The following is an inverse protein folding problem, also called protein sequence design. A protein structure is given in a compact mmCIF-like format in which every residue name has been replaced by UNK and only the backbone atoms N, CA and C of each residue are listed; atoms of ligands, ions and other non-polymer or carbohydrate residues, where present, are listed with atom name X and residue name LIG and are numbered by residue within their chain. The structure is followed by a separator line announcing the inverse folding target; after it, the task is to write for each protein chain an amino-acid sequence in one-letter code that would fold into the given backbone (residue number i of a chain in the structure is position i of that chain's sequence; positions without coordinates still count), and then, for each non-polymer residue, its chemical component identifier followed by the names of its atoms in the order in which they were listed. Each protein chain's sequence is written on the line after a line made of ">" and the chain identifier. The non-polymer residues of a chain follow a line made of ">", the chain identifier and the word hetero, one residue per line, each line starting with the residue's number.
data_IF_765656879629
#
_entry.id   IF_765656879629
#
_cell.length_a   1.000
_cell.length_b   1.000
_cell.length_c   1.000
_cell.angle_alpha   90.00
_cell.angle_beta   90.00
_cell.angle_gamma   90.00
#
_symmetry.space_group_name_H-M   'P 1'
#
loop_
_entity.id
_entity.type
_entity.pdbx_description
1 polymer ?
#
# COMPACT_ATOMS: atom_id res chain seq x y z
N UNK A 1 19.75 -5.14 -20.21
CA UNK A 1 19.21 -4.43 -18.86
C UNK A 1 19.36 -5.26 -17.70
N UNK A 2 20.24 -4.84 -16.86
CA UNK A 2 20.27 -6.22 -15.39
C UNK A 2 18.89 -5.77 -15.00
N UNK A 3 18.14 -7.08 -14.21
CA UNK A 3 16.66 -7.31 -13.96
C UNK A 3 16.96 -6.93 -12.46
N UNK A 4 16.54 -5.77 -12.23
CA UNK A 4 16.34 -5.69 -10.41
C UNK A 4 15.87 -6.21 -9.84
N UNK A 5 16.57 -7.12 -9.32
CA UNK A 5 15.42 -7.81 -7.86
C UNK A 5 14.27 -7.13 -7.59
N UNK A 6 13.32 -7.71 -7.40
CA UNK A 6 11.76 -6.94 -7.15
C UNK A 6 11.82 -6.99 -5.80
N UNK A 7 11.48 -5.80 -4.64
CA UNK A 7 11.27 -6.08 -3.40
C UNK A 7 9.98 -6.35 -2.98
N UNK A 8 10.04 -6.93 -1.69
CA UNK A 8 9.24 -7.07 -0.69
C UNK A 8 8.61 -6.33 0.35
N UNK A 9 7.67 -5.71 0.35
CA UNK A 9 7.34 -4.81 1.77
C UNK A 9 5.36 -5.15 2.56
N UNK A 10 5.26 -4.37 3.96
CA UNK A 10 4.62 -4.66 4.06
C UNK A 10 3.78 -3.60 4.73
N UNK A 11 2.64 -3.70 4.96
CA UNK A 11 1.49 -2.75 5.19
C UNK A 11 0.84 -3.22 6.46
N UNK A 12 0.99 -2.30 7.58
CA UNK A 12 0.98 -2.21 8.89
C UNK A 12 -0.29 -0.61 9.21
N UNK A 13 -1.05 -1.11 10.14
CA UNK A 13 -2.01 -0.09 10.28
C UNK A 13 -1.93 0.73 11.50
N UNK A 14 -1.66 1.63 12.77
CA UNK A 14 -2.04 1.77 13.41
C UNK A 14 -3.27 0.75 14.41
N UNK A 15 -3.08 0.38 15.81
CA UNK A 15 -3.86 -0.05 16.33
C UNK A 15 -5.03 0.85 17.00
N UNK A 16 -6.32 0.10 17.06
CA UNK A 16 -7.14 1.24 18.00
C UNK A 16 -6.90 1.07 19.49
N UNK A 17 -6.93 2.54 19.77
CA UNK A 17 -5.81 3.44 20.83
C UNK A 17 -6.94 2.16 22.64
N UNK A 18 -7.93 1.73 22.17
CA UNK A 18 -8.90 1.11 23.29
C UNK A 18 -8.30 -0.39 22.91
N UNK A 19 -7.58 -0.79 22.42
CA UNK A 19 -6.75 -2.54 22.40
C UNK A 19 -5.44 -2.73 22.73
N UNK A 20 -4.82 -1.34 22.96
CA UNK A 20 -3.33 -1.24 23.36
C UNK A 20 -2.84 -1.34 22.19
N UNK A 21 -0.95 -1.33 22.41
CA UNK A 21 -0.13 -1.65 21.19
C UNK A 21 0.95 -3.08 21.16
N UNK A 22 0.48 -3.65 22.59
CA UNK A 22 1.09 -5.16 22.67
C UNK A 22 0.81 -6.01 21.04
N UNK A 23 0.12 -5.98 20.85
CA UNK A 23 -0.09 -7.05 19.79
C UNK A 23 0.12 -6.56 18.46
N UNK A 24 0.50 -5.06 18.03
CA UNK A 24 1.20 -4.78 16.84
C UNK A 24 2.63 -4.87 16.82
N UNK A 25 3.06 -4.29 18.33
CA UNK A 25 4.23 -4.47 18.22
C UNK A 25 5.14 -6.17 18.41
N UNK A 26 4.46 -7.09 19.22
CA UNK A 26 4.10 -8.43 18.43
C UNK A 26 4.66 -8.75 17.21
N UNK A 27 3.38 -8.26 16.88
CA UNK A 27 3.52 -8.59 15.16
C UNK A 27 4.54 -8.09 14.39
N UNK A 28 5.10 -6.52 14.39
CA UNK A 28 6.04 -6.02 13.76
C UNK A 28 7.42 -6.70 14.25
N UNK A 29 7.73 -7.15 15.05
CA UNK A 29 8.89 -7.96 16.12
C UNK A 29 9.23 -9.51 14.59
N UNK A 30 8.05 -9.77 14.44
CA UNK A 30 7.67 -10.84 13.79
C UNK A 30 8.37 -10.73 12.12
N UNK A 31 7.53 -9.66 12.18
CA UNK A 31 7.82 -8.89 10.84
C UNK A 31 9.39 -8.52 10.45
N UNK A 32 10.13 -8.27 11.27
CA UNK A 32 11.70 -7.85 11.28
C UNK A 32 12.41 -8.76 10.77
N UNK A 33 11.94 -10.43 11.25
CA UNK A 33 12.68 -11.99 10.74
C UNK A 33 12.47 -11.52 9.31
N UNK A 34 11.27 -11.21 8.68
CA UNK A 34 11.27 -11.35 7.45
C UNK A 34 12.16 -10.51 6.33
N UNK A 35 13.01 -9.47 7.15
CA UNK A 35 13.73 -8.62 6.46
C UNK A 35 12.92 -7.67 5.05
N UNK A 36 11.44 -7.03 5.48
CA UNK A 36 11.35 -6.13 4.69
C UNK A 36 12.02 -5.56 3.94
N UNK A 37 12.10 -4.69 2.46
CA UNK A 37 12.70 -3.52 2.47
C UNK A 37 11.97 -2.37 2.74
N UNK A 38 10.97 -2.21 3.16
CA UNK A 38 10.12 -1.29 3.51
C UNK A 38 8.84 -1.62 4.60
N UNK A 39 8.47 -0.89 5.66
CA UNK A 39 6.72 -1.05 6.09
C UNK A 39 6.27 0.01 5.87
N UNK A 40 4.84 0.29 5.46
CA UNK A 40 3.99 1.43 5.53
C UNK A 40 3.09 1.50 6.38
N UNK A 41 3.05 2.53 6.96
CA UNK A 41 1.91 2.46 8.17
C UNK A 41 0.98 3.44 7.35
N UNK A 42 -0.17 3.28 7.39
CA UNK A 42 -1.34 3.68 7.38
C UNK A 42 -1.79 4.94 8.25
N UNK A 43 -2.63 5.46 8.10
CA UNK A 43 -3.45 6.78 8.80
C UNK A 43 -4.70 5.99 9.08
N UNK A 44 -4.61 5.90 10.68
CA UNK A 44 -5.97 5.23 11.57
C UNK A 44 -7.20 5.57 11.02
N UNK A 45 -7.85 5.40 11.20
CA UNK A 45 -9.59 5.73 11.54
C UNK A 45 -9.47 6.96 12.24
N UNK A 46 -8.86 7.67 12.94
CA UNK A 46 -8.75 8.98 13.92
C UNK A 46 -7.50 9.40 12.77
N UNK A 47 -7.92 9.73 11.55
CA UNK A 47 -7.35 10.57 10.56
C UNK A 47 -7.28 12.28 11.53
N UNK A 48 -7.30 12.51 12.45
CA UNK A 48 -6.89 14.22 13.00
C UNK A 48 -6.00 13.51 13.68
N UNK A 49 -5.21 12.33 14.16
CA UNK A 49 -4.34 12.38 14.86
C UNK A 49 -3.31 12.10 14.39
N UNK A 50 -2.74 12.04 13.42
CA UNK A 50 -2.04 11.72 12.31
C UNK A 50 -0.57 11.13 13.95
N UNK A 51 0.06 12.42 14.25
CA UNK A 51 1.38 12.60 15.39
C UNK A 51 1.16 11.20 16.33
N UNK A 52 -0.02 10.95 16.90
CA UNK A 52 -0.04 10.05 18.33
C UNK A 52 -0.52 8.91 17.82
N UNK A 53 -0.73 8.18 15.77
CA UNK A 53 -0.93 6.94 15.63
C UNK A 53 0.36 6.73 14.53
N UNK A 54 0.27 7.43 13.46
CA UNK A 54 1.23 7.15 12.54
C UNK A 54 2.75 7.11 12.59
N UNK A 55 3.03 8.38 13.34
CA UNK A 55 4.09 8.98 13.06
C UNK A 55 5.11 8.09 14.46
N UNK A 56 4.16 7.68 15.60
CA UNK A 56 4.68 6.95 16.77
C UNK A 56 5.15 5.84 16.35
N UNK A 57 4.24 5.04 15.72
CA UNK A 57 4.58 3.92 14.93
C UNK A 57 5.80 4.22 13.56
N UNK A 58 5.77 4.19 12.72
CA UNK A 58 6.90 4.43 12.30
C UNK A 58 7.79 5.26 12.90
N UNK A 59 7.78 6.19 13.81
CA UNK A 59 8.95 6.12 14.64
C UNK A 59 9.75 4.75 15.43
N UNK A 60 8.53 3.92 15.92
CA UNK A 60 9.31 2.74 16.65
C UNK A 60 9.45 1.55 14.92
N UNK A 61 9.36 1.62 14.69
CA UNK A 61 9.27 0.73 12.93
C UNK A 61 10.58 1.09 12.54
N UNK A 62 11.12 2.66 12.18
CA UNK A 62 12.42 3.41 11.63
C UNK A 62 13.45 3.15 13.04
N UNK A 63 13.20 3.20 13.79
CA UNK A 63 14.69 3.77 14.77
C UNK A 63 14.58 2.25 15.71
N UNK A 64 13.42 1.93 16.46
CA UNK A 64 13.57 0.73 17.45
C UNK A 64 13.85 -0.63 16.53
N UNK A 65 13.14 -1.01 15.18
CA UNK A 65 13.37 -2.21 14.16
C UNK A 65 14.51 -1.87 13.51
N UNK A 66 14.83 -1.06 12.92
CA UNK A 66 15.74 -0.33 12.21
C UNK A 66 15.03 -1.26 10.82
N UNK A 67 14.07 -0.82 10.30
CA UNK A 67 13.48 -1.20 8.71
C UNK A 67 13.08 0.17 8.68
N UNK A 68 13.09 0.59 7.19
CA UNK A 68 13.10 1.61 6.60
C UNK A 68 11.47 1.84 6.36
N UNK A 69 10.67 3.01 6.57
CA UNK A 69 9.58 3.39 6.87
C UNK A 69 8.95 3.92 6.16
N UNK A 70 7.55 4.05 5.37
CA UNK A 70 6.45 4.63 4.51
C UNK A 70 5.77 5.23 5.63
N UNK A 71 5.56 6.82 5.67
CA UNK A 71 4.52 6.85 6.24
C UNK A 71 3.21 7.36 5.44
N UNK A 72 1.96 7.31 5.77
CA UNK A 72 0.86 7.50 4.78
C UNK A 72 0.45 8.80 5.29
N UNK A 73 -0.11 9.82 4.55
CA UNK A 73 -0.47 11.36 4.69
C UNK A 73 -1.69 11.18 3.84
N UNK A 74 -2.60 11.25 4.55
CA UNK A 74 -4.03 11.14 3.84
C UNK A 74 -4.22 13.08 4.53
N UNK A 75 -4.77 13.91 3.02
CA UNK A 75 -4.79 15.11 3.41
C UNK A 75 -6.22 16.03 3.15
N UNK A 76 -6.87 15.81 2.87
CA UNK A 76 -8.19 16.25 2.34
C UNK A 76 -9.25 17.14 3.67
N UNK A 77 -8.31 16.31 4.83
CA UNK A 77 -9.05 17.17 6.14
C UNK A 77 -8.10 18.02 6.87
N UNK A 78 -6.95 18.09 6.19
CA UNK A 78 -5.90 18.97 7.19
C UNK A 78 -5.46 20.33 6.42
N UNK A 79 -5.43 21.12 7.27
CA UNK A 79 -4.82 22.44 6.56
C UNK A 79 -3.45 22.40 6.02
N UNK A 80 -2.87 23.18 5.56
CA UNK A 80 -1.22 23.31 5.07
C UNK A 80 -0.33 23.57 6.53
N UNK A 81 -0.61 23.81 7.22
CA UNK A 81 0.08 24.30 8.62
C UNK A 81 0.23 22.82 9.79
N UNK A 82 -0.79 21.73 9.35
CA UNK A 82 -1.18 20.38 9.87
C UNK A 82 -0.69 19.70 9.26
N UNK A 83 -0.20 19.95 7.93
CA UNK A 83 0.58 19.27 7.04
C UNK A 83 2.14 19.53 7.36
N UNK A 84 2.76 20.61 7.56
CA UNK A 84 3.91 21.13 7.89
C UNK A 84 4.06 20.57 8.92
N UNK A 85 3.76 20.86 10.32
CA UNK A 85 3.85 20.08 11.38
C UNK A 85 4.11 19.18 11.43
N UNK A 86 2.90 18.27 10.87
CA UNK A 86 3.40 16.45 10.33
C UNK A 86 4.65 16.20 9.36
N UNK A 87 4.82 16.98 8.45
CA UNK A 87 6.00 16.77 7.76
C UNK A 87 7.36 16.59 8.93
N UNK A 88 7.48 17.73 9.45
CA UNK A 88 8.65 18.47 10.53
C UNK A 88 9.02 17.07 12.14
N UNK A 89 7.34 16.22 12.16
CA UNK A 89 7.77 15.60 13.09
C UNK A 89 8.08 14.43 12.57
N UNK A 90 7.60 14.10 11.45
CA UNK A 90 8.20 12.67 10.56
C UNK A 90 9.89 13.27 10.16
N UNK A 91 10.15 14.30 9.89
CA UNK A 91 11.60 14.40 9.92
C UNK A 91 12.42 14.43 10.66
N UNK A 92 12.44 14.48 11.86
CA UNK A 92 12.62 14.77 13.53
C UNK A 92 13.08 12.78 14.01
N UNK A 93 11.95 12.36 13.88
CA UNK A 93 11.87 10.60 13.93
C UNK A 93 13.15 10.06 12.52
N UNK A 94 13.38 10.97 11.10
CA UNK A 94 14.13 10.06 10.62
C UNK A 94 13.41 9.24 9.29
N UNK A 95 11.89 9.36 9.55
CA UNK A 95 10.80 8.80 8.38
C UNK A 95 11.11 9.83 7.36
N UNK A 96 11.45 10.02 5.80
CA UNK A 96 11.65 10.64 4.76
C UNK A 96 10.92 10.08 3.55
N UNK A 97 9.64 9.39 4.08
CA UNK A 97 9.31 8.88 2.81
C UNK A 97 8.04 8.65 3.25
N UNK A 98 6.88 9.29 2.25
CA UNK A 98 5.26 9.69 2.29
C UNK A 98 4.66 8.89 1.47
N UNK A 99 3.96 8.45 1.88
CA UNK A 99 2.46 7.73 0.60
C UNK A 99 1.44 8.85 0.65
N UNK A 100 1.90 9.80 -0.14
CA UNK A 100 0.68 10.86 -0.37
C UNK A 100 -0.68 10.45 -0.86
N UNK A 101 -1.62 10.84 -0.38
CA UNK A 101 -2.90 10.83 -0.57
C UNK A 101 -4.00 11.90 -0.16
N UNK A 102 -4.78 11.61 -0.97
CA UNK A 102 -5.76 12.64 -0.84
C UNK A 102 -7.23 11.88 0.94
N UNK A 103 -6.84 11.07 0.83
CA UNK A 103 -7.62 10.25 1.37
C UNK A 103 -9.06 10.08 1.22
N UNK A 104 -10.14 9.37 2.08
CA UNK A 104 -11.48 8.89 1.52
C UNK A 104 -12.08 10.36 2.34
N UNK A 105 -13.06 10.49 1.65
CA UNK A 105 -14.49 11.34 1.89
C UNK A 105 -15.38 10.90 3.25
N UNK A 106 -15.17 11.67 3.83
CA UNK A 106 -15.91 10.83 5.27
C UNK A 106 -17.36 11.36 5.31
N UNK A 107 -18.73 11.10 5.09
CA UNK A 107 -19.89 11.32 5.44
C UNK A 107 -20.19 12.39 6.30
N UNK A 108 -20.96 13.05 6.22
CA UNK A 108 -20.83 14.62 7.37
C UNK A 108 -19.85 15.14 7.69
N UNK A 109 -18.67 15.43 7.18
CA UNK A 109 -17.25 15.97 7.65
C UNK A 109 -16.92 16.55 6.48
N UNK A 110 -17.09 17.96 6.64
CA UNK A 110 -16.56 18.44 5.32
C UNK A 110 -15.23 19.09 5.07
N UNK A 111 -14.39 18.65 3.77
CA UNK A 111 -13.27 18.43 3.65
C UNK A 111 -12.61 20.22 3.87
N UNK A 112 -11.12 20.02 4.42
CA UNK A 112 -10.81 21.12 4.14
C UNK A 112 -10.74 21.54 2.80
N UNK A 113 -9.95 22.68 2.62
CA UNK A 113 -9.92 24.09 1.22
C UNK A 113 -8.19 23.40 0.44
N UNK A 114 -7.82 23.20 1.32
CA UNK A 114 -6.33 23.32 1.35
C UNK A 114 -5.95 22.30 0.45
N UNK A 115 -5.84 20.89 0.39
CA UNK A 115 -5.96 19.85 -0.05
C UNK A 115 -7.31 19.01 -1.18
N UNK A 116 -7.04 19.00 -1.92
CA UNK A 116 -8.67 18.47 -3.17
C UNK A 116 -7.94 17.19 -3.35
N UNK A 117 -6.91 17.30 -4.14
CA UNK A 117 -6.39 16.58 -4.76
C UNK A 117 -4.96 15.86 -4.42
N UNK A 118 -4.10 14.22 -4.33
CA UNK A 118 -2.92 14.24 -4.07
C UNK A 118 -2.04 14.64 -4.59
N UNK A 119 -1.92 15.14 -5.87
CA UNK A 119 -0.97 16.61 -6.18
C UNK A 119 -0.86 17.32 -5.45
N UNK A 120 -1.66 18.28 -5.06
CA UNK A 120 -1.46 19.74 -4.12
C UNK A 120 -0.98 19.26 -3.32
N UNK A 121 -0.92 17.61 -2.06
CA UNK A 121 -0.31 17.47 -1.28
C UNK A 121 1.87 17.37 -1.65
N UNK A 122 1.13 16.63 -2.88
CA UNK A 122 2.69 16.44 -3.12
C UNK A 122 3.10 17.69 -3.64
N UNK A 123 2.71 18.67 -4.38
CA UNK A 123 3.55 19.71 -4.57
C UNK A 123 3.93 20.76 -3.40
N UNK A 124 2.85 20.54 -2.29
CA UNK A 124 3.31 21.44 -0.88
C UNK A 124 4.24 20.87 -0.01
N UNK A 125 4.10 19.39 -0.27
CA UNK A 125 5.37 18.82 0.52
C UNK A 125 6.65 19.09 -0.46
N UNK A 126 6.94 18.65 -1.86
CA UNK A 126 8.26 18.92 -2.55
C UNK A 126 8.73 20.61 -2.75
N UNK A 127 7.92 21.58 -2.23
CA UNK A 127 7.81 23.05 -1.78
C UNK A 127 8.20 23.07 -0.90
N UNK A 128 7.79 22.16 0.58
CA UNK A 128 8.32 22.69 1.92
C UNK A 128 9.58 21.92 2.28
N UNK A 129 9.60 20.60 1.65
CA UNK A 129 10.64 19.58 1.84
C UNK A 129 11.08 18.73 0.69
N UNK A 130 11.66 19.53 0.00
CA UNK A 130 12.11 19.23 -1.24
C UNK A 130 13.14 17.35 -1.28
N UNK A 131 13.24 17.33 -0.12
CA UNK A 131 14.59 16.04 0.42
C UNK A 131 13.73 14.57 0.65
N UNK A 132 11.75 14.78 1.05
CA UNK A 132 11.15 13.91 1.41
C UNK A 132 10.86 13.14 -0.20
N UNK A 133 11.27 11.37 -0.25
CA UNK A 133 10.91 10.97 -1.42
C UNK A 133 9.06 10.50 -1.00
N UNK A 134 8.59 10.59 -2.51
CA UNK A 134 6.90 10.85 -2.00
C UNK A 134 6.59 9.72 -2.71
N UNK A 135 5.74 8.71 -2.13
CA UNK A 135 5.21 7.35 -2.99
C UNK A 135 3.70 8.11 -3.29
N UNK A 136 3.30 7.46 -4.27
CA UNK A 136 1.86 7.64 -4.92
C UNK A 136 0.57 6.38 -5.09
N UNK A 137 -0.28 6.20 -4.79
CA UNK A 137 -1.37 5.31 -4.70
C UNK A 137 -1.63 5.19 -6.14
N UNK A 138 -1.86 4.15 -6.77
CA UNK A 138 -2.67 3.87 -8.33
C UNK A 138 -3.62 2.53 -8.40
N UNK A 139 -4.41 3.00 -9.46
CA UNK A 139 -5.32 2.05 -9.29
C UNK A 139 -5.16 1.44 -10.57
N UNK A 140 -5.62 0.01 -10.38
CA UNK A 140 -4.63 -1.35 -11.87
C UNK A 140 -6.42 -1.48 -12.61
N UNK A 141 -7.62 -1.13 -12.06
CA UNK A 141 -8.77 -1.48 -12.48
C UNK A 141 -9.59 -0.26 -12.15
N UNK A 142 -9.02 1.52 -12.09
CA UNK A 142 -9.27 2.66 -11.95
C UNK A 142 -9.91 3.69 -10.83
N UNK A 143 -9.45 4.43 -10.37
CA UNK A 143 -10.16 5.07 -9.34
C UNK A 143 -11.45 5.17 -9.12
N UNK A 144 -12.34 4.68 -8.89
CA UNK A 144 -13.74 4.91 -8.04
C UNK A 144 -14.76 6.60 -9.09
N UNK A 145 -13.71 7.56 -8.08
CA UNK A 145 -13.98 8.74 -9.02
C UNK A 145 -13.53 9.11 -10.14
N UNK A 146 -12.76 8.51 -11.13
CA UNK A 146 -12.44 8.44 -12.33
C UNK A 146 -13.43 8.62 -13.08
N UNK A 147 -13.70 9.23 -14.21
CA UNK A 147 -14.95 9.25 -14.84
C UNK A 147 -14.49 7.88 -15.38
N UNK A 148 -13.02 7.68 -16.22
CA UNK A 148 -12.86 6.71 -17.01
C UNK A 148 -11.04 6.42 -16.96
N UNK A 149 -10.31 5.47 -17.44
CA UNK A 149 -9.45 5.07 -17.43
C UNK A 149 -8.11 5.56 -17.91
N UNK A 150 -8.90 6.60 -19.12
CA UNK A 150 -7.68 7.48 -19.42
C UNK A 150 -7.42 8.82 -19.02
N UNK A 151 -8.53 9.10 -17.58
CA UNK A 151 -8.63 10.25 -17.08
C UNK A 151 -7.96 9.62 -15.84
N UNK A 152 -8.11 8.34 -15.25
CA UNK A 152 -7.23 7.86 -14.42
C UNK A 152 -5.54 7.96 -14.77
N UNK A 153 -5.39 7.79 -15.77
CA UNK A 153 -3.64 7.47 -16.11
C UNK A 153 -3.40 8.93 -16.36
N UNK A 154 -4.02 9.81 -16.92
CA UNK A 154 -3.63 11.14 -17.24
C UNK A 154 -3.16 11.84 -15.72
N UNK A 155 -4.55 11.79 -14.41
CA UNK A 155 -4.36 12.26 -13.12
C UNK A 155 -3.37 11.81 -12.42
N UNK A 156 -2.66 10.31 -12.68
CA UNK A 156 -1.69 9.44 -12.30
C UNK A 156 -0.59 9.89 -13.14
N UNK A 157 -0.11 10.88 -14.20
CA UNK A 157 0.48 11.32 -14.52
C UNK A 157 1.40 12.74 -14.42
N UNK A 158 -0.31 13.63 -13.77
CA UNK A 158 0.12 14.93 -12.83
C UNK A 158 0.34 14.43 -11.65
N UNK A 159 0.32 13.40 -10.57
CA UNK A 159 0.93 12.78 -9.13
C UNK A 159 2.33 12.64 -9.64
N UNK A 160 3.12 11.93 -10.94
CA UNK A 160 4.10 11.51 -10.90
C UNK A 160 5.31 12.68 -11.76
N UNK A 161 4.28 13.48 -12.22
CA UNK A 161 5.26 15.05 -12.62
C UNK A 161 5.23 16.31 -11.37
N UNK A 162 4.26 15.93 -10.62
CA UNK A 162 4.65 16.53 -9.45
C UNK A 162 5.67 16.14 -8.09
N UNK A 163 6.39 15.02 -8.63
CA UNK A 163 7.13 14.69 -7.82
C UNK A 163 6.93 13.06 -6.92
N UNK A 164 6.20 12.44 -7.67
CA UNK A 164 6.25 10.91 -7.35
C UNK A 164 7.28 10.16 -8.07
N UNK A 165 7.82 9.39 -7.05
CA UNK A 165 9.19 8.89 -7.26
C UNK A 165 9.10 6.93 -7.25
N UNK A 166 7.81 6.40 -6.78
CA UNK A 166 7.06 4.93 -7.01
C UNK A 166 6.04 5.24 -6.65
N UNK A 167 4.71 4.37 -6.74
CA UNK A 167 3.79 4.33 -6.85
C UNK A 167 3.70 2.55 -6.45
N UNK A 168 2.64 2.46 -5.36
CA UNK A 168 2.11 1.24 -5.17
C UNK A 168 0.49 1.39 -5.22
N UNK A 169 0.59 -0.30 -6.37
CA UNK A 169 -1.32 -0.15 -6.36
C UNK A 169 -2.05 -0.44 -5.32
N UNK A 170 -3.41 0.21 -5.62
CA UNK A 170 -4.92 -0.91 -4.78
C UNK A 170 -5.04 -2.51 -4.83
N UNK A 171 -4.94 -3.13 -4.22
CA UNK A 171 -5.31 -4.11 -4.06
C UNK A 171 -5.66 -4.68 -5.59
N UNK A 172 -5.83 -6.01 -5.66
CA UNK A 172 -6.33 -6.40 -7.63
C UNK A 172 -6.21 -8.19 -7.25
N UNK A 173 -7.16 -8.90 -8.36
CA UNK A 173 -7.23 -10.19 -7.63
C UNK A 173 -6.94 -10.85 -9.22
N UNK A 174 -6.32 -9.38 -10.69
CA UNK A 174 -6.25 -10.44 -11.93
C UNK A 174 -5.25 -9.65 -12.26
N UNK A 175 -4.18 -10.36 -12.31
CA UNK A 175 -2.66 -9.81 -12.93
C UNK A 175 -2.80 -9.27 -13.99
N UNK A 176 -3.84 -9.50 -15.09
CA UNK A 176 -3.92 -8.97 -16.45
C UNK A 176 -4.13 -7.59 -16.15
N UNK A 177 -5.22 -7.57 -15.35
CA UNK A 177 -5.42 -5.86 -14.84
C UNK A 177 -4.67 -5.15 -14.77
N UNK A 178 -2.88 -5.70 -14.24
CA UNK A 178 -2.25 -5.27 -13.38
C UNK A 178 -1.08 -4.85 -14.53
N UNK A 179 -1.34 -6.01 -15.42
CA UNK A 179 -0.31 -6.07 -16.80
C UNK A 179 -1.06 -4.23 -17.61
N UNK A 180 -2.37 -4.89 -17.71
CA UNK A 180 -2.88 -3.30 -18.92
C UNK A 180 -2.78 -2.44 -18.15
N UNK A 181 -2.63 -1.98 -16.71
CA UNK A 181 -2.22 -0.78 -16.28
C UNK A 181 -0.96 -0.32 -16.80
N UNK A 182 0.13 -1.31 -16.55
CA UNK A 182 1.61 -0.83 -17.12
C UNK A 182 1.97 -0.54 -18.01
N UNK A 183 1.11 -1.31 -19.14
CA UNK A 183 1.49 -1.06 -20.36
C UNK A 183 0.53 0.67 -20.70
N UNK A 184 -0.96 0.70 -20.13
CA UNK A 184 -1.10 2.42 -20.14
C UNK A 184 -0.25 3.54 -19.66
N UNK A 185 0.32 3.13 -18.23
CA UNK A 185 1.59 3.93 -17.73
C UNK A 185 2.60 4.10 -18.87
N UNK A 186 3.21 2.99 -19.24
CA UNK A 186 4.57 3.27 -20.12
C UNK A 186 4.04 3.97 -21.00
N UNK A 187 2.99 3.60 -22.06
CA UNK A 187 2.45 4.79 -23.19
C UNK A 187 1.98 6.05 -22.54
N UNK A 188 1.25 6.37 -21.78
CA UNK A 188 1.71 7.64 -20.93
C UNK A 188 2.70 8.48 -20.59
N UNK A 189 4.01 7.74 -20.40
CA UNK A 189 5.27 8.27 -20.24
C UNK A 189 5.37 7.88 -18.26
N UNK A 190 4.79 7.25 -17.89
CA UNK A 190 4.97 6.59 -16.52
C UNK A 190 6.33 5.55 -16.18
N UNK A 191 7.57 6.32 -15.88
CA UNK A 191 8.57 5.51 -15.65
C UNK A 191 9.22 5.15 -14.63
N UNK A 192 8.19 5.34 -13.47
CA UNK A 192 8.40 5.24 -11.90
C UNK A 192 7.98 3.78 -11.76
N UNK A 193 8.67 3.12 -10.62
CA UNK A 193 8.90 1.65 -10.46
C UNK A 193 7.13 1.58 -9.83
N UNK A 194 6.46 0.79 -9.98
CA UNK A 194 5.07 0.41 -9.44
C UNK A 194 5.16 -1.03 -9.05
N UNK A 195 4.71 -0.36 -7.69
CA UNK A 195 4.87 -1.79 -6.52
C UNK A 195 2.99 -2.10 -6.28
N UNK A 196 3.13 -3.45 -6.37
CA UNK A 196 1.83 -4.47 -6.62
C UNK A 196 1.10 -4.59 -5.32
N UNK A 197 0.58 -4.08 -5.13
CA UNK A 197 -0.28 -4.22 -3.87
C UNK A 197 -0.91 -5.79 -3.95
N UNK A 198 -0.83 -6.53 -3.14
CA UNK A 198 -1.07 -7.88 -2.89
C UNK A 198 -2.16 -7.88 -1.22
N UNK A 199 -3.29 -8.52 -1.39
CA UNK A 199 -3.99 -8.69 -0.02
C UNK A 199 -4.54 -10.20 0.03
N UNK A 200 -4.28 -11.25 0.79
CA UNK A 200 -4.48 -12.44 0.95
C UNK A 200 -5.61 -12.22 1.64
N UNK A 201 -7.20 -13.11 0.90
CA UNK A 201 -8.53 -12.98 1.65
C UNK A 201 -8.11 -14.57 2.45
N UNK A 202 -8.26 -14.35 4.25
CA UNK A 202 -8.69 -15.56 4.75
C UNK A 202 -9.48 -16.11 5.37
N UNK A 203 -10.42 -15.24 5.44
CA UNK A 203 -12.28 -15.53 5.84
C UNK A 203 -13.07 -14.39 4.74
N UNK A 204 -14.42 -14.89 5.23
CA UNK A 204 -15.22 -14.43 4.08
C UNK A 204 -15.68 -12.84 4.54
N UNK A 205 -15.58 -12.97 5.70
CA UNK A 205 -16.07 -11.36 6.30
C UNK A 205 -14.57 -10.43 5.51
N UNK A 206 -13.87 -10.54 5.27
CA UNK A 206 -12.89 -10.11 4.82
C UNK A 206 -13.20 -9.75 3.28
N UNK A 207 -13.47 -10.56 2.50
CA UNK A 207 -14.17 -10.35 1.11
C UNK A 207 -14.77 -9.47 1.30
N UNK A 208 -15.94 -10.06 2.33
CA UNK A 208 -17.45 -9.40 1.92
C UNK A 208 -16.91 -7.88 2.17
N UNK A 209 -16.47 -7.67 3.19
CA UNK A 209 -15.97 -6.27 3.63
C UNK A 209 -15.43 -5.41 2.09
N UNK A 210 -14.25 -6.29 1.73
CA UNK A 210 -13.69 -5.66 0.77
C UNK A 210 -14.74 -5.16 -0.98
N UNK A 211 -15.33 -5.87 -1.01
CA UNK A 211 -16.30 -5.97 -2.00
C UNK A 211 -17.26 -4.72 -1.78
N UNK A 212 -17.56 -4.36 -0.85
CA UNK A 212 -18.13 -3.26 -0.53
C UNK A 212 -17.52 -1.87 -0.33
N UNK A 213 -16.09 -1.76 -0.04
CA UNK A 213 -15.26 -1.22 0.04
C UNK A 213 -14.98 -0.81 -1.28
N UNK A 214 -14.33 -1.32 -1.75
CA UNK A 214 -13.68 -1.33 -3.38
C UNK A 214 -14.38 -1.60 -4.58
N UNK A 215 -15.58 -0.86 -4.93
CA UNK A 215 -16.51 -0.70 -6.21
C UNK A 215 -16.05 -0.85 -7.14
N UNK A 216 -14.99 -0.65 -8.07
CA UNK A 216 -14.40 -1.12 -9.29
C UNK A 216 -13.65 -2.70 -8.88
N UNK A 217 -13.09 -3.36 -8.06
CA UNK A 217 -12.22 -4.46 -7.79
C UNK A 217 -13.03 -6.19 -9.12
N UNK A 218 -12.38 -6.03 -9.53
CA UNK A 218 -12.70 -7.38 -10.51
C UNK A 218 -12.28 -8.53 -9.75
N UNK A 219 -13.63 -9.52 -9.41
CA UNK A 219 -13.28 -11.12 -8.77
C UNK A 219 -13.07 -11.74 -10.02
N UNK A 220 -11.90 -12.69 -10.73
CA UNK A 220 -11.78 -13.22 -11.08
C UNK A 220 -12.18 -14.92 -11.24
N UNK A 221 -12.92 -15.58 -12.07
CA UNK A 221 -13.93 -16.54 -11.77
C UNK A 221 -12.97 -18.22 -10.70
N UNK A 222 -11.70 -17.64 -10.99
CA UNK A 222 -11.07 -19.30 -9.76
C UNK A 222 -11.27 -18.53 -8.54
N UNK A 223 -10.84 -16.95 -8.15
CA UNK A 223 -11.20 -16.69 -7.01
C UNK A 223 -12.58 -16.58 -6.37
N UNK A 224 -13.35 -16.38 -7.25
CA UNK A 224 -15.13 -16.40 -7.03
C UNK A 224 -14.91 -17.68 -6.85
N UNK A 225 -14.98 -18.94 -7.30
CA UNK A 225 -15.21 -20.11 -6.90
C UNK A 225 -14.72 -20.83 -5.65
N UNK A 226 -13.21 -20.06 -5.53
CA UNK A 226 -13.08 -20.53 -4.29
C UNK A 226 -13.56 -19.88 -2.99
N UNK A 227 -14.30 -18.27 -3.02
CA UNK A 227 -15.24 -18.03 -2.06
C UNK A 227 -16.25 -18.86 -1.88
N UNK A 228 -16.88 -19.11 -3.35
CA UNK A 228 -18.18 -20.09 -3.09
C UNK A 228 -18.06 -21.35 -2.57
N UNK A 229 -16.87 -21.96 -2.91
CA UNK A 229 -16.34 -23.54 -2.84
C UNK A 229 -16.44 -23.55 -0.92
N UNK A 230 -15.47 -22.46 -0.27
CA UNK A 230 -15.28 -22.78 0.92
C UNK A 230 -16.29 -21.50 2.28
N UNK A 231 -17.04 -21.15 1.42
CA UNK A 231 -18.57 -20.26 2.22
C UNK A 231 -18.34 -20.63 3.62
N UNK A 232 -18.46 -22.14 4.20
CA UNK A 232 -18.81 -22.35 5.52
C UNK A 232 -17.55 -23.64 6.02
N UNK A 233 -16.59 -23.10 5.39
CA UNK A 233 -14.73 -23.79 5.64
C UNK A 233 -13.70 -22.56 6.20
N UNK A 234 -13.75 -21.89 7.06
CA UNK A 234 -13.20 -21.20 7.05
C UNK A 234 -11.72 -21.43 7.28
N UNK A 235 -11.41 -22.81 7.51
CA UNK A 235 -9.52 -23.53 7.30
C UNK A 235 -9.30 -23.68 5.90
N UNK A 236 -10.43 -24.45 4.97
CA UNK A 236 -10.03 -24.36 3.37
C UNK A 236 -10.29 -22.89 2.54
N UNK A 237 -11.08 -21.90 2.97
CA UNK A 237 -10.73 -20.69 2.39
C UNK A 237 -9.78 -19.94 3.03
N UNK A 238 -9.30 -19.71 3.99
CA UNK A 238 -7.72 -18.95 4.27
C UNK A 238 -6.53 -20.19 3.97
N UNK A 239 -6.60 -21.66 3.57
CA UNK A 239 -5.47 -21.92 3.28
C UNK A 239 -5.69 -22.16 1.27
N UNK A 240 -6.69 -21.53 0.73
CA UNK A 240 -7.11 -21.44 -0.34
C UNK A 240 -6.95 -20.02 -0.62
N UNK A 241 -7.02 -18.72 -0.05
CA UNK A 241 -6.67 -17.86 -0.62
C UNK A 241 -5.18 -17.57 0.02
N UNK A 242 -4.53 -18.23 0.76
CA UNK A 242 -2.87 -17.85 0.80
C UNK A 242 -2.40 -18.23 -0.64
N UNK A 243 -2.84 -19.55 -0.87
CA UNK A 243 -2.14 -20.00 -2.22
C UNK A 243 -2.53 -19.47 -3.54
N UNK A 244 -3.75 -18.84 -3.42
CA UNK A 244 -4.01 -17.54 -4.42
C UNK A 244 -2.86 -16.73 -4.28
N UNK A 245 -2.48 -16.10 -3.12
CA UNK A 245 -1.92 -15.04 -3.34
C UNK A 245 -0.62 -15.33 -3.20
N UNK A 246 0.19 -16.44 -3.24
CA UNK A 246 1.19 -16.88 -4.04
C UNK A 246 1.27 -17.15 -4.89
N UNK A 247 0.15 -17.26 -5.68
CA UNK A 247 0.04 -17.72 -7.40
C UNK A 247 0.35 -16.46 -7.91
N UNK A 248 -0.31 -15.44 -7.37
CA UNK A 248 -0.66 -13.89 -7.90
C UNK A 248 1.26 -13.62 -8.01
N UNK A 249 1.84 -13.75 -6.81
CA UNK A 249 3.13 -13.03 -6.50
C UNK A 249 4.29 -13.60 -7.33
N UNK A 250 3.94 -15.15 -7.37
CA UNK A 250 5.12 -15.98 -8.45
C UNK A 250 4.62 -15.35 -9.94
N UNK A 251 4.01 -15.40 -10.33
CA UNK A 251 3.44 -14.24 -12.10
C UNK A 251 4.14 -13.30 -11.57
N UNK A 252 3.78 -12.20 -10.92
CA UNK A 252 3.77 -10.82 -10.99
C UNK A 252 5.60 -10.67 -11.08
N UNK A 253 6.11 -11.30 -10.14
CA UNK A 253 7.77 -11.62 -9.68
C UNK A 253 8.32 -12.15 -11.34
N UNK A 254 7.89 -13.08 -11.95
CA UNK A 254 8.23 -13.86 -13.03
C UNK A 254 7.94 -12.62 -14.03
N UNK A 255 7.18 -11.94 -13.93
CA UNK A 255 6.63 -10.47 -15.04
C UNK A 255 7.31 -9.45 -15.28
N UNK A 256 8.97 -9.77 -13.86
CA UNK A 256 9.31 -8.09 -13.68
C UNK A 256 8.89 -6.81 -13.04
N UNK A 257 7.76 -7.21 -12.05
CA UNK A 257 7.67 -6.07 -11.17
C UNK A 257 8.28 -5.75 -10.17
N UNK A 258 8.34 -4.17 -10.10
CA UNK A 258 9.30 -4.05 -9.36
C UNK A 258 9.14 -3.89 -8.00
N UNK A 259 7.99 -4.33 -7.36
CA UNK A 259 7.94 -5.30 -6.08
C UNK A 259 6.59 -5.58 -5.58
N UNK A 260 6.46 -6.19 -4.72
CA UNK A 260 5.06 -6.44 -4.23
C UNK A 260 4.87 -5.92 -2.77
N UNK A 261 3.55 -5.69 -2.89
CA UNK A 261 3.57 -4.52 -1.48
C UNK A 261 2.36 -5.35 -0.68
N UNK A 262 2.54 -6.35 0.27
CA UNK A 262 1.44 -7.44 1.13
C UNK A 262 0.43 -6.42 2.24
N UNK A 263 0.08 -6.22 1.91
CA UNK A 263 -1.48 -5.50 3.14
C UNK A 263 -1.44 -6.80 3.61
N UNK A 264 -0.83 -6.74 4.71
CA UNK A 264 -1.03 -7.77 6.02
C UNK A 264 -1.71 -7.46 6.74
N UNK A 265 -2.59 -7.10 7.60
CA UNK A 265 -3.85 -6.82 7.89
C UNK A 265 -3.48 -6.64 9.46
N UNK A 266 -1.92 -6.49 9.55
CA UNK A 266 -1.36 -6.58 10.94
C UNK A 266 -1.64 -8.45 11.48
N UNK A 267 -1.45 -8.82 10.51
CA UNK A 267 -0.94 -10.29 10.40
C UNK A 267 -0.05 -11.29 10.45
N UNK A 268 0.84 -11.23 11.44
CA UNK A 268 2.62 -11.49 11.04
C UNK A 268 2.70 -12.86 10.69
N UNK A 269 1.30 -13.86 10.76
CA UNK A 269 1.52 -15.34 10.41
C UNK A 269 1.44 -15.44 8.87
N UNK A 270 -0.05 -14.24 8.36
CA UNK A 270 0.35 -13.92 6.93
C UNK A 270 1.64 -13.71 6.38
N UNK A 271 2.10 -12.55 6.60
CA UNK A 271 3.24 -12.32 6.32
C UNK A 271 4.66 -13.37 6.36
N UNK A 272 4.46 -14.21 7.38
CA UNK A 272 5.59 -15.03 7.31
C UNK A 272 5.05 -16.51 6.21
N UNK A 273 4.02 -16.40 6.36
CA UNK A 273 3.56 -17.65 5.20
C UNK A 273 3.68 -17.48 3.89
N UNK A 274 3.38 -16.31 3.65
CA UNK A 274 4.10 -15.75 1.74
C UNK A 274 5.25 -15.23 1.81
N UNK A 275 5.81 -15.25 2.70
CA UNK A 275 7.57 -15.03 2.61
C UNK A 275 8.30 -15.95 2.52
N UNK A 276 7.51 -17.59 3.12
CA UNK A 276 8.24 -18.42 3.63
C UNK A 276 8.15 -19.36 1.44
N UNK A 277 6.96 -18.73 1.38
CA UNK A 277 6.90 -19.30 -0.03
C UNK A 277 6.98 -18.94 -0.95
N UNK A 278 7.90 -17.59 -0.73
CA UNK A 278 8.45 -16.74 -1.96
C UNK A 278 9.60 -15.96 -1.89
N UNK A 279 10.10 -16.44 -0.70
CA UNK A 279 11.69 -15.09 -0.17
C UNK A 279 12.74 -15.77 -1.45
N UNK A 280 12.82 -17.07 -2.35
CA UNK A 280 13.62 -17.39 -3.31
C UNK A 280 13.32 -16.15 -4.01
N UNK A 281 12.25 -15.83 -4.68
CA UNK A 281 11.96 -15.08 -5.73
C UNK A 281 12.52 -13.76 -5.66
N UNK A 282 12.30 -12.98 -4.24
CA UNK A 282 13.13 -12.06 -3.75
C UNK A 282 14.50 -11.90 -3.92
N UNK A 283 15.26 -12.77 -3.76
CA UNK A 283 16.73 -12.97 -3.23
C UNK A 283 17.57 -13.51 -4.67
N UNK A 284 16.92 -13.47 -5.76
CA UNK A 284 17.90 -13.67 -6.93
C UNK A 284 19.03 -12.50 -7.52
N UNK A 285 20.23 -13.19 -6.57
CA UNK A 285 21.37 -13.03 -7.16
C UNK A 285 21.47 -13.04 -8.55
N UNK A 286 21.39 -12.34 -9.41
CA UNK A 286 22.09 -12.56 -10.75
C UNK A 286 22.77 -13.49 -11.01
N UNK A 287 23.18 -14.41 -11.51
CA UNK A 287 23.87 -15.27 -11.65
C UNK A 287 24.09 -14.99 -13.01
N UNK A 288 25.94 -14.09 -12.93
CA UNK A 288 26.28 -13.31 -14.19
C UNK A 288 27.23 -14.34 -14.72
#
# INVERSE_FOLDING_TARGET
>A
MSRQTPSLSFEVFPPNPAVGNDKIIAALQNMQDLAPHFISVTASNNKFNIKETTVRLADYIQNDLAIPTIAHLPAIYLTKDKVAETIADLDKVGVQKILALRGDIIPDVEPQKDFRYATDLIEFIKEQAPHFEIIGACYPEGHPDSPNQISDIQNLKRKVDAGCSSLVTQLFFDNERFYDFQDKCTLAGIDVPIHAGIMPILNRNQALRLLKTCENIHLPRKFKAILDKYENDPESLRTAGLAYAVDQIVDLVTQDVAGVHLYTMNNADTAQYIHQATHALFNHQSLG
#
